data_IF_233036826976
#
_entry.id   IF_233036826976
#
_cell.length_a   1.000
_cell.length_b   1.000
_cell.length_c   1.000
_cell.angle_alpha   90.00
_cell.angle_beta   90.00
_cell.angle_gamma   90.00
#
_symmetry.space_group_name_H-M   'P 1'
#
loop_
_entity.id
_entity.type
_entity.pdbx_description
1 polymer ?
#
# COMPACT_ATOMS: atom_id res chain seq x y z
N UNK A 1 -55.48 15.96 5.88
CA UNK A 1 -54.80 15.11 5.77
C UNK A 1 -53.67 15.58 5.11
N UNK A 2 -52.42 15.78 6.01
CA UNK A 2 -51.36 16.71 5.36
C UNK A 2 -50.81 15.25 5.60
N UNK A 3 -49.72 15.50 4.39
CA UNK A 3 -48.85 14.37 4.18
C UNK A 3 -47.89 14.86 4.45
N UNK A 4 -46.95 14.91 5.98
CA UNK A 4 -45.60 15.31 6.38
C UNK A 4 -44.66 14.53 5.45
N UNK A 5 -43.91 14.96 4.41
CA UNK A 5 -42.77 14.29 3.65
C UNK A 5 -41.38 14.63 4.82
N UNK A 6 -41.61 13.29 5.59
CA UNK A 6 -40.38 13.15 5.96
C UNK A 6 -38.93 13.33 5.12
N UNK A 7 -38.48 14.65 5.31
CA UNK A 7 -37.40 14.32 4.38
C UNK A 7 -36.22 13.70 5.22
N UNK A 8 -35.97 12.41 5.01
CA UNK A 8 -34.51 11.58 5.61
C UNK A 8 -33.53 12.79 5.66
N UNK A 9 -33.06 13.00 6.42
CA UNK A 9 -31.81 13.70 6.13
C UNK A 9 -30.87 12.66 6.30
N UNK A 10 -30.42 11.94 5.26
CA UNK A 10 -29.00 11.39 5.68
C UNK A 10 -28.14 12.23 6.07
N UNK A 11 -27.89 12.25 7.51
CA UNK A 11 -26.53 12.79 7.80
C UNK A 11 -25.31 12.61 7.04
N UNK A 12 -24.70 13.79 6.56
CA UNK A 12 -23.48 13.81 6.41
C UNK A 12 -22.40 13.67 7.44
N UNK A 13 -22.03 12.62 7.66
CA UNK A 13 -20.86 12.47 8.75
C UNK A 13 -19.84 13.08 7.52
N UNK A 14 -18.42 13.06 7.92
CA UNK A 14 -17.23 13.29 7.33
C UNK A 14 -17.10 12.55 6.85
N UNK A 15 -16.85 12.23 5.30
CA UNK A 15 -16.49 11.85 4.09
C UNK A 15 -15.80 9.96 4.20
N UNK A 16 -16.62 9.05 5.06
CA UNK A 16 -16.57 7.82 5.08
C UNK A 16 -15.96 7.13 4.28
N UNK A 17 -16.09 7.34 2.87
CA UNK A 17 -15.66 6.35 1.84
C UNK A 17 -14.09 6.17 1.89
N UNK A 18 -12.89 6.97 1.84
CA UNK A 18 -11.49 6.72 1.70
C UNK A 18 -11.54 5.56 3.24
N UNK A 19 -12.04 6.42 4.45
CA UNK A 19 -11.78 5.75 5.47
C UNK A 19 -12.72 3.59 5.37
N UNK A 20 -13.14 3.70 4.68
CA UNK A 20 -14.12 2.43 4.43
C UNK A 20 -12.94 1.52 3.74
N UNK A 21 -12.37 2.19 2.46
CA UNK A 21 -11.65 1.18 1.62
C UNK A 21 -10.24 0.63 2.40
N UNK A 22 -9.80 1.75 3.27
CA UNK A 22 -8.73 1.13 4.26
C UNK A 22 -9.12 0.67 5.08
N UNK A 23 -9.53 0.03 5.66
CA UNK A 23 -10.71 -0.68 6.70
C UNK A 23 -10.77 -1.82 5.50
N UNK A 24 -11.60 -1.74 4.86
CA UNK A 24 -11.63 -2.93 3.59
C UNK A 24 -10.15 -3.57 3.48
N UNK A 25 -8.97 -2.91 2.98
CA UNK A 25 -7.90 -2.97 2.78
C UNK A 25 -7.09 -3.93 3.96
N UNK A 26 -7.34 -3.20 5.23
CA UNK A 26 -6.83 -3.96 6.22
C UNK A 26 -7.13 -5.08 6.48
N UNK A 27 -8.69 -5.38 6.38
CA UNK A 27 -9.24 -6.72 6.25
C UNK A 27 -8.96 -7.83 5.69
N UNK A 28 -8.84 -7.45 3.80
CA UNK A 28 -8.22 -8.52 3.72
C UNK A 28 -6.64 -8.38 3.31
N UNK A 29 -5.95 -7.55 3.86
CA UNK A 29 -4.31 -7.84 4.13
C UNK A 29 -4.33 -9.17 5.32
N UNK A 30 -5.01 -8.71 6.50
CA UNK A 30 -5.18 -10.09 7.61
C UNK A 30 -5.33 -11.11 7.11
N UNK A 31 -6.73 -11.11 5.98
CA UNK A 31 -6.91 -12.58 5.24
C UNK A 31 -6.35 -13.39 4.69
N UNK A 32 -5.42 -12.50 4.16
CA UNK A 32 -4.02 -12.93 2.94
C UNK A 32 -2.86 -13.05 4.21
N UNK A 33 -2.31 -12.54 4.84
CA UNK A 33 -1.54 -13.01 6.37
C UNK A 33 -1.49 -14.48 6.93
N UNK A 34 -3.19 -15.19 6.63
CA UNK A 34 -3.55 -15.79 7.77
C UNK A 34 -3.70 -17.05 6.58
N UNK A 35 -3.30 -17.23 5.41
CA UNK A 35 -3.70 -17.84 4.20
C UNK A 35 -2.56 -19.06 4.46
N UNK A 36 -2.60 -20.36 4.56
CA UNK A 36 -2.22 -21.35 4.63
C UNK A 36 -1.39 -21.85 3.16
N UNK A 37 -0.29 -21.04 2.97
CA UNK A 37 0.29 -21.11 1.21
C UNK A 37 0.88 -22.77 1.10
N UNK A 38 1.24 -23.49 2.53
CA UNK A 38 1.73 -24.91 2.15
C UNK A 38 0.73 -25.54 1.33
N UNK A 39 -0.79 -25.46 0.84
CA UNK A 39 -1.52 -25.96 0.37
C UNK A 39 -1.53 -25.74 -1.21
N UNK A 40 -1.15 -24.43 -1.35
CA UNK A 40 -1.02 -23.97 -2.64
C UNK A 40 -0.27 -24.86 -3.61
N UNK A 41 -0.75 -25.01 -4.90
CA UNK A 41 0.32 -25.19 -6.32
C UNK A 41 1.55 -24.54 -6.00
N UNK A 42 2.63 -24.76 -6.75
CA UNK A 42 3.59 -23.87 -7.15
C UNK A 42 2.93 -22.59 -8.62
N UNK A 43 2.25 -22.93 -9.26
CA UNK A 43 1.22 -21.90 -10.19
C UNK A 43 0.29 -20.99 -9.57
N UNK A 44 -0.33 -21.26 -8.63
CA UNK A 44 -1.03 -20.94 -7.92
C UNK A 44 -0.27 -19.72 -6.70
N UNK A 45 0.76 -20.61 -6.31
CA UNK A 45 1.76 -19.26 -5.23
C UNK A 45 2.67 -18.18 -5.89
N UNK A 46 2.68 -18.76 -7.35
CA UNK A 46 3.77 -17.78 -8.46
C UNK A 46 2.20 -16.80 -8.97
N UNK A 47 1.31 -16.74 -9.16
CA UNK A 47 -0.15 -16.12 -9.36
C UNK A 47 -0.44 -15.01 -7.88
N UNK A 48 -0.23 -15.41 -6.95
CA UNK A 48 -0.65 -15.03 -5.69
C UNK A 48 0.51 -13.78 -5.60
N UNK A 49 1.73 -14.15 -5.53
CA UNK A 49 2.98 -13.25 -5.65
C UNK A 49 2.63 -11.97 -6.48
N UNK A 50 2.69 -12.56 -7.60
CA UNK A 50 2.58 -11.25 -8.92
C UNK A 50 1.45 -10.65 -8.50
N UNK A 51 0.58 -11.15 -8.10
CA UNK A 51 -0.85 -9.78 -7.58
C UNK A 51 -0.47 -8.99 -6.55
N UNK A 52 -0.10 -10.27 -5.75
CA UNK A 52 0.78 -9.29 -3.99
C UNK A 52 1.46 -7.68 -4.56
N UNK A 53 2.31 -8.59 -5.42
CA UNK A 53 3.51 -7.38 -5.87
C UNK A 53 2.83 -5.75 -6.97
N UNK A 54 1.60 -6.36 -7.61
CA UNK A 54 1.09 -5.56 -8.27
C UNK A 54 -0.16 -4.74 -7.19
N UNK A 55 -0.45 -5.48 -6.50
CA UNK A 55 -1.17 -4.67 -5.32
C UNK A 55 -0.17 -3.41 -4.60
N UNK A 56 0.85 -4.27 -3.99
CA UNK A 56 2.22 -3.27 -3.48
C UNK A 56 1.85 -2.12 -4.29
N UNK A 57 2.58 -1.58 -5.96
CA UNK A 57 3.19 -0.64 -6.54
C UNK A 57 1.51 -0.04 -7.10
N UNK A 58 0.80 -0.63 -6.55
CA UNK A 58 -0.30 0.45 -6.48
C UNK A 58 -0.48 1.24 -5.28
N UNK A 59 -0.76 0.62 -4.29
CA UNK A 59 -0.63 1.11 -2.89
C UNK A 59 0.46 2.28 -2.65
N UNK A 60 1.82 2.05 -3.51
CA UNK A 60 3.00 3.15 -3.33
C UNK A 60 2.22 4.15 -3.78
N UNK A 61 1.76 3.93 -4.85
CA UNK A 61 1.13 5.19 -5.66
C UNK A 61 0.00 5.89 -4.88
N UNK A 62 -0.61 5.12 -4.41
CA UNK A 62 -1.82 5.60 -3.69
C UNK A 62 -1.25 6.50 -2.41
N UNK A 63 -0.52 6.02 -2.05
CA UNK A 63 -0.02 6.85 -0.40
C UNK A 63 0.51 7.86 -1.26
N UNK A 64 1.66 8.00 -2.21
CA UNK A 64 2.13 9.17 -2.64
C UNK A 64 1.31 10.51 -3.12
N UNK A 65 0.31 9.92 -3.97
CA UNK A 65 -0.92 11.23 -3.96
C UNK A 65 -1.55 11.55 -2.54
N UNK A 66 -2.05 10.46 -1.62
CA UNK A 66 -1.82 11.17 0.01
C UNK A 66 -0.88 12.06 0.30
N UNK A 67 -0.05 11.79 0.41
CA UNK A 67 1.38 12.79 0.91
C UNK A 67 1.45 13.92 -0.16
N UNK A 68 1.10 14.05 -1.65
CA UNK A 68 1.21 15.36 -1.91
C UNK A 68 0.09 16.34 -1.42
N UNK A 69 -0.93 15.62 -1.30
CA UNK A 69 -2.49 16.54 -0.83
C UNK A 69 -2.28 16.62 0.62
N UNK A 70 -1.45 15.94 1.99
CA UNK A 70 -1.06 16.44 3.06
C UNK A 70 -0.13 17.83 3.10
N UNK A 71 0.95 17.37 2.04
CA UNK A 71 1.84 18.44 1.83
C UNK A 71 0.88 19.90 1.60
N UNK A 72 0.37 19.84 0.15
CA UNK A 72 -0.35 20.78 -0.07
C UNK A 72 -1.64 21.45 1.42
N UNK A 73 -2.07 21.02 1.75
CA UNK A 73 -2.74 21.14 2.99
C UNK A 73 -1.97 21.75 3.93
N UNK A 74 -1.02 22.15 4.30
CA UNK A 74 -0.18 21.75 5.20
C UNK A 74 -0.52 21.12 6.38
N UNK A 75 -0.57 20.25 6.21
CA UNK A 75 -1.43 19.00 7.46
C UNK A 75 -0.38 19.19 8.78
N UNK A 76 1.24 19.12 8.43
CA UNK A 76 2.43 18.80 9.01
C UNK A 76 1.72 19.92 10.39
N UNK A 77 2.35 21.19 9.94
CA UNK A 77 1.99 22.36 10.51
C UNK A 77 1.37 22.80 11.57
N UNK A 78 0.29 22.29 10.81
CA UNK A 78 -1.33 22.56 11.39
C UNK A 78 -1.32 21.29 12.57
N UNK A 79 -0.70 20.47 12.73
CA UNK A 79 -1.25 19.12 13.66
C UNK A 79 0.11 19.40 14.55
N UNK A 80 0.98 20.48 14.43
CA UNK A 80 2.28 20.63 15.36
C UNK A 80 3.61 19.73 15.15
N UNK A 81 3.66 19.38 14.23
CA UNK A 81 4.61 18.30 13.31
C UNK A 81 5.07 19.56 12.66
N UNK A 82 6.81 19.63 12.51
CA UNK A 82 7.91 20.35 11.74
C UNK A 82 8.23 20.40 10.39
N UNK A 83 7.62 18.76 9.77
CA UNK A 83 8.52 18.31 8.48
C UNK A 83 6.63 17.51 8.32
N UNK A 84 6.84 16.79 6.72
CA UNK A 84 5.95 15.65 6.70
C UNK A 84 6.35 14.30 7.28
N UNK A 85 7.98 13.96 7.37
CA UNK A 85 8.32 12.83 8.09
C UNK A 85 7.98 12.56 9.01
N UNK A 86 8.32 13.76 10.08
CA UNK A 86 8.00 13.42 11.82
C UNK A 86 6.53 13.30 11.65
N UNK A 87 5.61 13.99 10.70
CA UNK A 87 3.82 13.40 10.99
C UNK A 87 3.58 12.07 10.49
N UNK A 88 4.55 11.92 9.16
CA UNK A 88 3.89 10.11 8.93
C UNK A 88 4.32 9.49 9.68
N UNK A 89 6.20 9.84 10.99
CA UNK A 89 6.52 8.59 11.38
C UNK A 89 5.64 8.52 12.60
N UNK A 90 4.54 9.77 12.87
CA UNK A 90 3.70 9.98 14.46
C UNK A 90 2.19 8.99 13.96
N UNK A 91 2.48 8.93 12.92
CA UNK A 91 0.97 7.72 12.24
C UNK A 91 1.01 6.72 12.42
N UNK A 92 2.83 6.12 12.39
CA UNK A 92 3.11 4.68 11.99
C UNK A 92 2.93 4.17 13.73
N UNK A 93 1.69 2.69 13.90
CA UNK A 93 1.93 2.68 15.12
C UNK A 93 2.84 1.61 15.62
N UNK A 94 4.27 1.69 14.95
CA UNK A 94 5.37 1.07 15.63
C UNK A 94 6.02 2.52 15.81
N UNK A 95 6.15 3.46 15.47
CA UNK A 95 6.79 4.71 15.69
C UNK A 95 7.98 4.86 14.37
N UNK A 96 8.31 3.86 13.54
CA UNK A 96 9.19 3.81 12.45
C UNK A 96 8.59 4.64 11.60
N UNK A 97 9.49 5.43 11.03
CA UNK A 97 9.47 6.70 9.87
C UNK A 97 8.43 5.67 9.19
N UNK A 98 7.50 5.75 7.79
CA UNK A 98 6.82 5.29 6.70
C UNK A 98 8.73 5.85 5.74
N UNK A 99 9.19 5.16 5.63
CA UNK A 99 10.46 5.47 4.88
C UNK A 99 9.59 4.98 3.40
N UNK A 100 9.19 5.55 2.43
CA UNK A 100 9.08 5.37 0.83
C UNK A 100 10.46 3.92 0.65
N UNK A 101 9.91 2.65 1.29
CA UNK A 101 10.53 1.44 1.37
C UNK A 101 11.56 1.54 0.28
N UNK A 102 12.88 1.43 0.16
CA UNK A 102 13.99 1.16 -0.55
C UNK A 102 13.34 -0.27 -2.41
N UNK A 103 13.74 0.58 -2.90
CA UNK A 103 12.82 -0.12 -4.13
C UNK A 103 12.87 -1.64 -3.66
N UNK A 104 11.99 -2.71 -3.39
CA UNK A 104 11.33 -3.51 -2.90
C UNK A 104 12.94 -4.54 -2.97
N UNK A 105 13.34 -4.86 -1.99
CA UNK A 105 14.03 -6.19 -1.98
C UNK A 105 13.97 -6.62 -3.17
N UNK A 106 14.98 -6.78 -4.15
CA UNK A 106 14.68 -7.43 -5.43
C UNK A 106 14.43 -9.05 -5.26
N UNK A 107 13.00 -9.24 -5.31
CA UNK A 107 12.31 -10.40 -5.41
C UNK A 107 12.45 -10.52 -6.90
N UNK A 108 13.55 -11.64 -7.22
CA UNK A 108 13.69 -11.68 -8.42
C UNK A 108 12.94 -12.06 -9.41
N UNK A 109 12.03 -10.32 -9.81
CA UNK A 109 11.27 -10.16 -11.32
C UNK A 109 11.46 -10.25 -11.51
N UNK A 110 11.39 -10.64 -13.33
CA UNK A 110 12.31 -10.55 -14.63
C UNK A 110 11.80 -8.78 -15.49
N UNK A 111 11.23 -8.02 -14.84
CA UNK A 111 10.78 -6.73 -15.00
C UNK A 111 12.09 -5.92 -14.47
N UNK A 112 13.41 -6.78 -13.71
CA UNK A 112 14.47 -5.73 -13.19
C UNK A 112 15.49 -6.40 -13.74
N UNK A 113 15.86 -7.77 -14.34
CA UNK A 113 17.15 -8.17 -15.04
C UNK A 113 17.43 -7.13 -16.33
N UNK A 114 16.69 -6.49 -17.05
CA UNK A 114 16.78 -6.03 -18.31
C UNK A 114 17.90 -4.83 -18.39
N UNK A 115 18.10 -4.11 -17.40
CA UNK A 115 18.66 -3.08 -17.07
C UNK A 115 20.39 -2.86 -16.44
N UNK A 116 20.30 -3.93 -16.11
CA UNK A 116 21.69 -3.88 -14.82
C UNK A 116 23.06 -4.55 -15.80
N UNK A 117 23.38 -4.65 -16.73
CA UNK A 117 24.25 -5.07 -17.42
C UNK A 117 25.85 -4.85 -16.50
N UNK A 118 25.68 -6.14 -15.65
CA UNK A 118 27.15 -6.07 -14.81
C UNK A 118 27.01 -7.46 -14.29
N UNK A 119 27.55 -8.23 -14.86
CA UNK A 119 28.39 -9.63 -14.35
C UNK A 119 27.75 -10.61 -13.60
N UNK A 120 27.58 -11.53 -14.60
CA UNK A 120 27.40 -12.71 -13.95
C UNK A 120 29.22 -13.68 -14.41
N UNK A 121 29.41 -14.09 -12.99
CA UNK A 121 30.60 -14.67 -13.50
C UNK A 121 30.52 -16.07 -13.78
N UNK A 122 31.72 -16.39 -14.93
CA UNK A 122 31.89 -17.82 -15.85
C UNK A 122 31.54 -18.85 -14.82
N UNK A 123 30.79 -19.81 -14.88
CA UNK A 123 30.39 -21.14 -14.54
C UNK A 123 30.77 -22.07 -15.75
N UNK A 124 31.59 -23.00 -15.75
CA UNK A 124 31.71 -23.94 -16.62
C UNK A 124 30.92 -24.49 -17.63
N UNK A 125 30.85 -24.80 -19.03
CA UNK A 125 29.95 -25.02 -20.27
C UNK A 125 30.42 -26.32 -19.85
N UNK A 126 29.06 -27.61 -19.92
CA UNK A 126 29.08 -28.98 -20.17
C UNK A 126 29.36 -28.97 -21.43
N UNK A 127 30.27 -30.45 -21.68
CA UNK A 127 31.02 -30.56 -22.69
C UNK A 127 30.23 -31.17 -24.68
#
# INVERSE_FOLDING_TARGET
MTVLTEISQTDVGPSTRPSELVQELHRITTELQAVDLTQCSDAELIDVAAGTERAIARLTFAGDRQLIEIADRDLPHKTGHRSITQFMTHLSPTGEPLEPERPALAVNHPRFCAASNVGWSSGPRPE
#
